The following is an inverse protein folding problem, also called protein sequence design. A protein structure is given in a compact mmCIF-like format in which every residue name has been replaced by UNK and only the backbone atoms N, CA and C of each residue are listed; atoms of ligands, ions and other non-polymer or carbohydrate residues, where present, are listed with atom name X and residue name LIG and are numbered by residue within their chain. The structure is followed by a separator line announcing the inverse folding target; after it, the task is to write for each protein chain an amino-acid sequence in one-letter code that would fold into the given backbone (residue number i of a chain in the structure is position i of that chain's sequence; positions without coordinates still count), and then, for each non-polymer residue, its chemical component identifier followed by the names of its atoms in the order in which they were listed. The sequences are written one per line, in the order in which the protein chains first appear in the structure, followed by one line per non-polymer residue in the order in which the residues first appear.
data_IF_300134447379
#
_entry.id   IF_300134447379
#
_cell.length_a   1.000
_cell.length_b   1.000
_cell.length_c   1.000
_cell.angle_alpha   90.00
_cell.angle_beta   90.00
_cell.angle_gamma   90.00
#
_symmetry.space_group_name_H-M   'P 1'
#
loop_
_entity.id
_entity.type
_entity.pdbx_description
1 polymer ?
#
# COMPACT_ATOMS: atom_id res chain seq x y z
N UNK A 1 -8.56 -7.75 14.40
CA UNK A 1 -9.06 -6.45 13.99
C UNK A 1 -10.68 -7.01 13.88
N UNK A 2 -11.35 -5.53 14.01
CA UNK A 2 -12.92 -6.34 13.62
C UNK A 2 -13.09 -5.58 12.32
N UNK A 3 -13.69 -5.81 11.24
CA UNK A 3 -14.46 -5.71 10.19
C UNK A 3 -15.21 -4.25 10.05
N UNK A 4 -15.68 -4.14 11.14
CA UNK A 4 -16.07 -2.86 11.81
C UNK A 4 -15.98 -1.51 11.50
N UNK A 5 -14.30 -1.45 11.90
CA UNK A 5 -13.43 -0.40 11.86
C UNK A 5 -13.09 -0.28 10.27
N UNK A 6 -12.46 -1.37 9.53
CA UNK A 6 -12.34 -1.09 8.06
C UNK A 6 -13.55 -0.20 7.24
N UNK A 7 -14.52 -1.01 7.65
CA UNK A 7 -16.37 -0.89 7.09
C UNK A 7 -16.73 1.07 7.37
N UNK A 8 -16.32 1.33 8.69
CA UNK A 8 -16.15 2.64 9.29
C UNK A 8 -15.71 3.77 8.24
N UNK A 9 -13.99 3.61 7.65
CA UNK A 9 -13.55 3.95 7.22
C UNK A 9 -13.63 4.28 5.58
N UNK A 10 -14.20 3.40 5.09
CA UNK A 10 -14.66 2.35 3.86
C UNK A 10 -15.68 3.80 3.79
N UNK A 11 -16.50 3.91 4.93
CA UNK A 11 -18.07 4.71 4.99
C UNK A 11 -17.71 6.15 4.32
N UNK A 12 -16.45 6.74 5.30
CA UNK A 12 -15.66 7.80 5.57
C UNK A 12 -15.03 8.66 4.87
N UNK A 13 -14.58 7.66 3.90
CA UNK A 13 -13.28 8.02 2.87
C UNK A 13 -14.14 7.52 1.21
N UNK A 14 -13.90 8.88 0.63
CA UNK A 14 -13.97 8.78 -0.68
C UNK A 14 -13.62 7.34 -0.61
N UNK A 15 -14.56 6.74 -2.00
CA UNK A 15 -14.98 5.61 -2.19
C UNK A 15 -13.97 5.10 -2.94
N UNK A 16 -12.89 4.18 -2.73
CA UNK A 16 -12.14 3.48 -3.19
C UNK A 16 -12.28 2.01 -3.90
N UNK A 17 -12.42 2.42 -4.98
CA UNK A 17 -12.69 0.75 -5.69
C UNK A 17 -11.87 -0.84 -4.87
N UNK A 18 -12.54 -1.62 -4.84
CA UNK A 18 -11.93 -2.68 -4.09
C UNK A 18 -10.79 -3.20 -4.69
N UNK A 19 -10.85 -3.37 -5.99
CA UNK A 19 -10.04 -3.74 -7.20
C UNK A 19 -8.41 -2.86 -7.14
N UNK A 20 -8.78 -1.45 -6.54
CA UNK A 20 -7.64 -1.04 -6.68
C UNK A 20 -6.09 -1.50 -5.73
N UNK A 21 -6.56 -1.84 -4.50
CA UNK A 21 -6.05 -2.44 -3.20
C UNK A 21 -5.47 -3.79 -4.19
N UNK A 22 -5.57 -4.63 -4.45
CA UNK A 22 -4.98 -5.98 -5.01
C UNK A 22 -3.78 -5.59 -5.86
N UNK A 23 -4.51 -4.27 -7.10
CA UNK A 23 -3.57 -3.49 -8.25
C UNK A 23 -1.99 -3.21 -7.28
N UNK A 24 -2.33 -2.04 -6.67
CA UNK A 24 -1.52 -1.45 -5.47
C UNK A 24 -0.39 -2.68 -4.53
N UNK A 25 -0.97 -3.65 -4.49
CA UNK A 25 -0.43 -4.90 -3.69
C UNK A 25 0.57 -5.27 -5.21
N UNK A 26 0.30 -5.42 -5.40
CA UNK A 26 0.63 -6.41 -7.02
C UNK A 26 2.30 -5.04 -7.34
N UNK A 27 1.77 -3.98 -7.03
CA UNK A 27 2.78 -3.20 -7.62
C UNK A 27 3.96 -3.21 -6.43
N UNK A 28 3.37 -3.25 -4.67
CA UNK A 28 4.78 -3.17 -4.01
C UNK A 28 5.22 -4.58 -3.80
N UNK A 29 4.81 -5.57 -4.43
CA UNK A 29 5.40 -6.80 -5.03
C UNK A 29 6.26 -6.41 -6.02
N UNK A 30 5.97 -6.18 -6.89
CA UNK A 30 6.74 -5.97 -8.20
C UNK A 30 8.26 -4.61 -7.73
N UNK A 31 8.12 -4.18 -6.77
CA UNK A 31 9.31 -3.20 -6.13
C UNK A 31 9.91 -3.99 -5.46
N UNK A 32 9.69 -5.43 -5.16
CA UNK A 32 11.03 -6.31 -4.41
C UNK A 32 11.81 -7.29 -5.38
N UNK A 33 11.48 -6.30 -6.66
CA UNK A 33 12.17 -7.34 -7.83
C UNK A 33 12.83 -6.17 -8.56
N UNK A 34 13.08 -5.24 -8.30
CA UNK A 34 13.80 -4.30 -8.83
C UNK A 34 14.97 -4.58 -9.21
N UNK A 35 15.71 -5.33 -8.08
CA UNK A 35 17.18 -5.92 -8.39
C UNK A 35 17.20 -6.77 -9.85
N UNK A 36 16.13 -7.56 -10.55
CA UNK A 36 16.07 -8.39 -11.55
C UNK A 36 15.77 -7.54 -12.57
N UNK A 37 15.62 -6.05 -12.53
CA UNK A 37 14.80 -5.60 -13.80
C UNK A 37 16.09 -4.94 -14.67
N UNK A 38 15.94 -5.02 -16.16
CA UNK A 38 17.09 -4.91 -16.91
C UNK A 38 16.88 -3.16 -17.43
N UNK A 39 17.83 -2.79 -18.05
CA UNK A 39 17.76 -1.36 -18.52
C UNK A 39 16.31 -0.92 -18.74
N UNK A 40 16.66 -1.62 -19.75
CA UNK A 40 14.86 -1.60 -20.81
C UNK A 40 13.71 -1.48 -20.01
N UNK A 41 13.68 -2.49 -18.60
CA UNK A 41 12.49 -1.96 -18.21
C UNK A 41 12.72 -1.10 -16.85
N UNK A 42 13.69 -0.35 -16.72
CA UNK A 42 13.78 0.64 -15.72
C UNK A 42 12.98 1.96 -16.25
N UNK A 43 12.27 2.04 -17.07
CA UNK A 43 11.74 3.44 -16.98
C UNK A 43 10.13 3.27 -17.12
N UNK A 44 9.96 1.89 -17.38
CA UNK A 44 8.78 0.95 -17.09
C UNK A 44 8.32 0.93 -15.23
N UNK A 45 9.28 0.12 -14.79
CA UNK A 45 9.36 0.57 -13.49
C UNK A 45 9.44 1.57 -12.85
N UNK A 46 9.94 2.71 -13.36
CA UNK A 46 9.82 4.22 -12.47
C UNK A 46 8.54 4.44 -12.67
N UNK A 47 7.86 4.82 -14.06
CA UNK A 47 6.65 4.95 -14.08
C UNK A 47 5.51 4.52 -13.40
N UNK A 48 5.40 3.05 -12.88
CA UNK A 48 4.82 2.29 -11.90
C UNK A 48 5.33 2.95 -10.90
N UNK A 49 5.84 3.42 -10.31
CA UNK A 49 6.87 3.38 -8.78
C UNK A 49 6.08 4.97 -8.86
N UNK A 50 6.35 5.82 -9.94
CA UNK A 50 5.21 7.04 -10.05
C UNK A 50 3.77 7.09 -9.49
N UNK A 51 3.60 5.83 -9.82
CA UNK A 51 1.62 5.69 -9.87
C UNK A 51 1.65 5.42 -8.44
N UNK A 52 2.20 4.30 -7.93
CA UNK A 52 2.20 3.94 -6.69
C UNK A 52 2.01 4.83 -5.68
N UNK A 53 3.48 6.14 -5.82
CA UNK A 53 3.79 7.04 -4.51
C UNK A 53 2.34 8.06 -4.90
N UNK A 54 1.59 8.12 -5.98
CA UNK A 54 0.77 9.22 -6.28
C UNK A 54 -0.76 8.62 -5.22
N UNK A 55 -0.65 7.12 -5.58
CA UNK A 55 -1.84 6.23 -4.93
C UNK A 55 -1.98 6.31 -3.89
N UNK A 56 -0.91 6.39 -3.09
CA UNK A 56 -0.44 6.14 -1.42
C UNK A 56 -0.58 7.60 -1.24
N UNK A 57 0.19 8.54 -1.70
CA UNK A 57 0.40 9.75 -0.82
C UNK A 57 -0.97 10.59 -1.42
N UNK A 58 -1.75 10.28 -2.33
CA UNK A 58 -3.47 10.42 -2.55
C UNK A 58 -4.46 10.26 -1.22
N UNK A 59 -4.26 9.08 -1.14
CA UNK A 59 -5.72 8.28 -0.19
C UNK A 59 -4.59 7.86 0.97
N UNK A 60 -3.72 9.10 1.65
CA UNK A 60 -2.46 8.70 2.66
C UNK A 60 -3.29 7.85 4.05
N UNK A 61 -4.41 8.56 4.42
CA UNK A 61 -5.11 8.22 5.72
C UNK A 61 -5.74 7.07 5.33
N UNK A 62 -6.56 6.69 4.14
CA UNK A 62 -7.48 5.40 3.84
C UNK A 62 -5.65 4.37 4.58
N UNK A 63 -4.35 4.20 3.53
CA UNK A 63 -3.76 2.98 3.13
C UNK A 63 -3.06 3.26 4.31
N UNK A 64 -2.70 4.31 5.45
CA UNK A 64 -2.35 3.95 6.70
C UNK A 64 -3.56 3.18 7.70
N UNK A 65 -4.59 3.65 7.66
CA UNK A 65 -5.22 2.77 8.77
C UNK A 65 -5.28 1.41 8.09
N UNK A 66 -6.01 0.96 6.80
CA UNK A 66 -6.14 -0.11 6.19
C UNK A 66 -4.77 -0.92 6.25
N UNK A 67 -3.63 -0.66 6.43
CA UNK A 67 -2.32 -1.31 6.25
C UNK A 67 -1.76 -1.80 7.85
N UNK A 68 -2.23 -0.67 8.47
CA UNK A 68 -2.03 -1.07 10.29
C UNK A 68 -3.31 -2.16 10.28
N UNK A 69 -4.27 -1.73 9.93
CA UNK A 69 -5.33 -2.84 10.06
C UNK A 69 -4.97 -4.08 9.98
N UNK A 70 -4.57 -4.63 8.12
CA UNK A 70 -4.46 -6.00 7.79
C UNK A 70 -3.27 -6.35 8.46
N UNK A 71 -1.81 -5.72 8.85
CA UNK A 71 -0.24 -6.09 9.52
C UNK A 71 -0.44 -5.85 10.75
N UNK A 72 -1.67 -5.99 11.63
CA UNK A 72 -2.05 -5.53 13.20
C UNK A 72 -0.50 -6.00 13.81
N UNK A 73 0.01 -7.28 13.66
CA UNK A 73 1.05 -7.56 13.83
C UNK A 73 2.58 -6.59 13.78
N UNK A 74 2.65 -5.62 12.82
CA UNK A 74 3.66 -5.17 12.33
C UNK A 74 3.07 -3.66 12.65
N UNK A 75 2.51 -3.52 13.31
CA UNK A 75 2.21 -2.26 13.36
C UNK A 75 3.55 -0.95 13.73
N UNK A 76 4.32 -1.33 14.52
CA UNK A 76 5.76 -0.20 14.61
C UNK A 76 5.87 -0.30 13.01
N UNK A 77 6.44 -0.71 12.32
CA UNK A 77 6.92 -0.95 10.86
C UNK A 77 6.00 -0.17 9.53
N UNK A 78 4.90 -0.46 10.20
CA UNK A 78 4.12 0.12 9.13
C UNK A 78 3.87 1.26 9.74
N UNK A 79 4.04 2.25 11.00
CA UNK A 79 4.09 3.16 11.36
C UNK A 79 5.21 3.54 11.21
N UNK A 80 6.50 3.47 11.16
CA UNK A 80 7.22 3.90 10.67
C UNK A 80 7.49 4.35 9.44
N UNK A 81 6.73 3.16 8.46
CA UNK A 81 7.03 3.67 7.21
C UNK A 81 6.01 4.46 6.50
N UNK A 82 4.81 4.34 7.41
CA UNK A 82 4.00 6.01 6.92
C UNK A 82 4.76 7.44 7.77
N UNK A 83 5.23 7.06 8.54
CA UNK A 83 5.89 8.30 8.89
C UNK A 83 7.12 8.91 7.92
N UNK A 84 7.56 8.33 7.66
CA UNK A 84 8.73 8.17 6.54
C UNK A 84 7.90 8.90 5.33
N UNK A 85 6.82 8.39 4.68
CA UNK A 85 6.65 9.02 3.63
C UNK A 85 5.36 10.53 4.19
N UNK A 86 5.48 10.41 5.32
CA UNK A 86 4.36 11.74 5.62
C UNK A 86 5.43 12.81 5.73
N UNK A 87 6.56 12.28 6.54
CA UNK A 87 7.89 13.32 6.25
C UNK A 87 8.18 13.41 4.71
N UNK A 88 8.73 12.76 3.72
CA UNK A 88 8.05 13.14 2.17
C UNK A 88 7.59 14.16 1.70
N UNK A 89 6.21 13.78 2.07
CA UNK A 89 4.88 14.44 1.34
C UNK A 89 5.35 16.35 2.09
N UNK A 90 5.44 16.47 3.05
CA UNK A 90 5.93 17.67 4.17
C UNK A 90 7.22 18.59 3.24
N UNK A 91 8.13 17.54 3.33
CA UNK A 91 9.34 17.93 2.64
C UNK A 91 9.05 18.09 0.78
N UNK A 92 8.29 17.45 0.40
CA UNK A 92 8.19 17.30 -1.19
C UNK A 92 9.60 16.89 -1.44
N UNK A 93 10.11 15.84 -0.71
CA UNK A 93 10.92 15.05 -1.05
C UNK A 93 10.32 12.98 -1.60
N UNK A 94 10.51 13.24 -3.07
CA UNK A 94 10.39 11.91 -3.76
C UNK A 94 10.72 10.74 -3.17
N UNK A 95 12.13 11.27 -3.09
CA UNK A 95 13.25 10.30 -3.00
C UNK A 95 12.76 9.47 -1.11
N UNK A 96 12.76 10.25 -0.28
CA UNK A 96 12.04 9.44 1.03
C UNK A 96 10.68 9.18 1.03
N UNK A 97 9.96 9.99 0.23
CA UNK A 97 8.35 9.12 -0.05
C UNK A 97 8.97 7.43 -0.63
N UNK A 98 9.54 7.63 -1.91
CA UNK A 98 10.00 6.21 -2.21
C UNK A 98 10.47 5.43 -1.46
N UNK A 99 11.50 5.59 -0.30
CA UNK A 99 11.90 4.85 1.05
C UNK A 99 10.43 3.88 1.74
N UNK A 100 9.83 5.18 2.25
CA UNK A 100 8.70 4.31 2.83
C UNK A 100 7.30 3.65 1.92
N UNK A 101 7.41 3.39 0.96
CA UNK A 101 7.20 2.54 0.13
C UNK A 101 7.72 1.60 -0.34
N UNK A 102 9.07 1.78 -0.48
CA UNK A 102 9.89 0.44 -0.20
C UNK A 102 9.50 -0.72 0.66
N UNK A 103 9.33 0.07 1.94
CA UNK A 103 9.28 -0.64 3.52
C UNK A 103 8.47 -0.93 3.48
N UNK A 104 6.98 -0.66 3.29
CA UNK A 104 5.72 -1.13 2.71
C UNK A 104 5.77 -2.15 1.43
N UNK A 105 6.50 -2.73 0.78
CA UNK A 105 6.47 -3.17 -0.31
C UNK A 105 7.34 -4.39 0.40
N UNK A 106 8.20 -4.50 1.39
CA UNK A 106 8.58 -5.58 1.75
C UNK A 106 7.79 -6.66 2.78
N UNK A 107 7.02 -5.38 3.81
CA UNK A 107 5.95 -5.86 4.63
C UNK A 107 5.47 -6.89 3.67
N UNK A 108 4.59 -6.30 2.59
CA UNK A 108 3.53 -7.41 1.81
C UNK A 108 4.19 -8.22 1.07
N UNK A 109 5.41 -8.38 0.75
CA UNK A 109 6.40 -9.37 0.30
C UNK A 109 6.26 -10.53 1.16
N UNK A 110 6.54 -10.00 2.30
CA UNK A 110 6.81 -11.46 3.80
C UNK A 110 4.97 -11.59 4.23
N UNK A 111 4.27 -11.34 3.77
CA UNK A 111 3.09 -11.79 4.14
C UNK A 111 2.26 -12.44 3.50
N UNK A 112 1.23 -13.57 3.83
CA UNK A 112 0.45 -14.33 3.21
C UNK A 112 -0.30 -13.34 1.88
N UNK A 113 -0.12 -12.06 1.97
CA UNK A 113 -0.49 -11.34 0.73
C UNK A 113 0.16 -11.48 -0.56
N UNK A 114 0.98 -12.20 -0.33
CA UNK A 114 1.75 -12.58 -1.63
C UNK A 114 1.44 -13.20 -2.85
N UNK A 115 -0.10 -14.11 -2.31
CA UNK A 115 -1.22 -14.37 -2.91
C UNK A 115 -2.33 -13.57 -2.62
N UNK A 116 -2.60 -12.97 -3.86
CA UNK A 116 -3.44 -11.99 -4.18
C UNK A 116 -5.00 -12.73 -4.13
N UNK A 117 -4.93 -13.90 -4.22
CA UNK A 117 -6.52 -14.26 -3.68
C UNK A 117 -6.38 -14.66 -2.60
N UNK A 118 -6.04 -14.47 -1.81
CA UNK A 118 -5.84 -14.31 -0.29
C UNK A 118 -6.38 -12.77 -0.02
N UNK A 119 -5.91 -11.95 -0.27
CA UNK A 119 -6.44 -10.94 -0.45
C UNK A 119 -7.55 -10.17 -0.90
N UNK A 120 -7.71 -10.92 -1.84
CA UNK A 120 -9.41 -10.49 -2.91
C UNK A 120 -10.58 -11.29 -1.61
N UNK A 121 -9.80 -12.54 -0.92
CA UNK A 121 -10.82 -12.87 0.06
C UNK A 121 -11.38 -12.12 0.89
N UNK A 122 -10.57 -11.54 1.48
CA UNK A 122 -10.53 -10.71 2.73
C UNK A 122 -10.93 -9.14 2.45
N UNK A 123 -10.68 -8.97 1.04
CA UNK A 123 -11.70 -7.55 0.70
C UNK A 123 -13.56 -7.71 0.37
N UNK A 124 -13.64 -9.23 -0.19
CA UNK A 124 -14.41 -9.98 -0.34
C UNK A 124 -15.55 -10.02 1.45
N UNK A 125 -14.83 -10.38 2.15
CA UNK A 125 -15.68 -10.42 3.61
C UNK A 125 -15.62 -9.38 3.97
N UNK A 126 -15.26 -7.94 3.51
CA UNK A 126 -15.64 -6.80 4.74
C UNK A 126 -17.06 -6.93 3.88
N UNK A 127 -17.85 -5.70 4.45
CA UNK A 127 -19.21 -5.10 4.70
C UNK A 127 -19.17 -4.60 3.06
N UNK A 128 -20.51 -4.60 2.60
CA UNK A 128 -20.60 -3.69 1.35
C UNK A 128 -20.03 -2.11 1.78
N UNK A 129 -19.87 -1.18 1.15
CA UNK A 129 -20.11 0.03 1.17
C UNK A 129 -21.31 0.70 1.11
N UNK A 130 -21.86 1.21 2.40
CA UNK A 130 -23.28 1.81 2.13
C UNK A 130 -23.32 2.95 0.81
#
# INVERSE_FOLDING_TARGET
MSGKAISKILKNAAPIPTEEIPRLFEMLLDCQKESEITKRELKKYDSMKDVMIREITGKYSFYEFFFSKIFAERQEVIRKDFDIIDQGIKQNNRDLIATGVSGLSQVVASSPFTDLEKLKRLLGSLPPSP
#
